data_IF_719365572037
#
_entry.id   IF_719365572037
#
_cell.length_a   1.000
_cell.length_b   1.000
_cell.length_c   1.000
_cell.angle_alpha   90.00
_cell.angle_beta   90.00
_cell.angle_gamma   90.00
#
_symmetry.space_group_name_H-M   'P 1'
#
loop_
_entity.id
_entity.type
_entity.pdbx_description
1 polymer ?
#
# COMPACT_ATOMS: atom_id res chain seq x y z
N UNK A 1 27.38 24.39 18.45
CA UNK A 1 25.55 23.77 18.24
C UNK A 1 25.03 25.09 18.15
N UNK A 2 24.77 25.70 17.66
CA UNK A 2 23.90 27.09 17.69
C UNK A 2 22.32 26.87 17.38
N UNK A 3 21.76 28.14 18.29
CA UNK A 3 20.00 27.78 18.65
C UNK A 3 19.23 27.69 16.89
N UNK A 4 19.75 27.58 15.85
CA UNK A 4 19.27 27.35 15.00
C UNK A 4 19.33 26.20 14.40
N UNK A 5 20.05 25.73 15.29
CA UNK A 5 20.14 24.05 14.66
C UNK A 5 19.39 23.17 15.32
N UNK A 6 19.20 23.70 16.72
CA UNK A 6 17.99 23.17 17.45
C UNK A 6 16.27 23.23 16.78
N UNK A 7 16.23 24.63 16.50
CA UNK A 7 15.10 24.70 15.52
C UNK A 7 14.89 24.04 14.67
N UNK A 8 15.44 23.92 14.36
CA UNK A 8 15.62 22.76 12.75
C UNK A 8 15.35 21.33 12.44
N UNK A 9 15.94 20.76 13.80
CA UNK A 9 16.13 19.75 14.26
C UNK A 9 14.59 19.17 15.11
N UNK A 10 14.17 20.63 15.58
CA UNK A 10 12.50 20.46 16.34
C UNK A 10 11.86 20.53 15.16
N UNK A 11 11.49 21.43 14.08
CA UNK A 11 10.56 21.42 13.16
C UNK A 11 10.67 20.05 12.12
N UNK A 12 12.03 19.54 11.88
CA UNK A 12 12.05 18.00 11.47
C UNK A 12 11.59 16.36 11.78
N UNK A 13 11.73 17.04 13.66
CA UNK A 13 10.75 15.57 14.24
C UNK A 13 9.34 16.03 14.30
N UNK A 14 8.73 17.35 14.72
CA UNK A 14 7.00 17.57 14.13
C UNK A 14 6.74 17.18 13.00
N UNK A 15 7.52 17.12 11.98
CA UNK A 15 7.27 17.07 10.32
C UNK A 15 7.32 15.44 10.19
N UNK A 16 8.05 14.74 10.70
CA UNK A 16 8.04 13.58 10.93
C UNK A 16 7.06 12.76 11.62
N UNK A 17 6.73 13.68 12.55
CA UNK A 17 5.16 12.91 13.94
C UNK A 17 4.40 13.05 13.05
N UNK A 18 3.79 14.51 12.29
CA UNK A 18 2.79 14.15 11.70
C UNK A 18 2.83 13.98 10.39
N UNK A 19 3.67 13.29 9.52
CA UNK A 19 4.13 12.24 8.41
C UNK A 19 3.75 11.20 9.07
N UNK A 20 3.79 10.77 10.12
CA UNK A 20 3.69 8.98 10.47
C UNK A 20 2.02 9.36 10.98
N UNK A 21 1.78 10.12 11.61
CA UNK A 21 -0.05 10.21 12.13
C UNK A 21 -0.58 9.95 10.73
N UNK A 22 -0.65 10.62 9.88
CA UNK A 22 -1.32 10.39 8.52
C UNK A 22 -1.19 9.01 7.92
N UNK A 23 0.24 8.55 8.48
CA UNK A 23 0.09 7.27 7.57
C UNK A 23 -0.76 6.37 8.57
N UNK A 24 -0.33 6.42 10.02
CA UNK A 24 -1.55 5.90 10.36
C UNK A 24 -2.89 5.87 10.68
N UNK A 25 -3.47 6.71 10.30
CA UNK A 25 -4.89 7.70 9.95
C UNK A 25 -5.62 6.62 8.73
N UNK A 26 -4.79 6.68 7.44
CA UNK A 26 -4.73 6.10 6.38
C UNK A 26 -5.16 4.66 6.64
N UNK A 27 -3.91 4.11 7.39
CA UNK A 27 -3.96 2.66 7.69
C UNK A 27 -5.21 1.91 8.68
N UNK A 28 -5.72 2.91 9.56
CA UNK A 28 -6.60 2.77 10.49
C UNK A 28 -8.24 2.93 9.62
N UNK A 29 -8.18 3.73 8.99
CA UNK A 29 -9.38 4.30 7.97
C UNK A 29 -9.99 2.85 6.98
N UNK A 30 -8.97 2.27 6.80
CA UNK A 30 -8.80 1.49 5.45
C UNK A 30 -8.98 0.53 6.84
N UNK A 31 -8.59 -0.34 7.61
CA UNK A 31 -9.05 -1.32 8.84
C UNK A 31 -10.45 -1.36 9.30
N UNK A 32 -11.07 0.01 9.74
CA UNK A 32 -12.16 0.59 9.77
C UNK A 32 -13.24 -0.08 8.78
N UNK A 33 -12.71 0.45 7.49
CA UNK A 33 -13.59 -0.13 6.35
C UNK A 33 -13.57 -1.54 6.04
N UNK A 34 -12.58 -2.20 6.37
CA UNK A 34 -12.68 -3.84 6.05
C UNK A 34 -13.42 -4.86 7.23
N UNK A 35 -13.08 -3.51 8.80
CA UNK A 35 -13.82 -4.40 9.69
C UNK A 35 -15.60 -4.19 9.18
N UNK A 36 -15.85 -3.25 9.04
CA UNK A 36 -17.53 -2.65 8.73
C UNK A 36 -17.48 -3.44 7.16
N UNK A 37 -17.34 -4.02 6.61
CA UNK A 37 -17.95 -4.86 5.74
C UNK A 37 -17.64 -6.23 5.82
N UNK A 38 -16.81 -7.07 6.34
CA UNK A 38 -17.02 -8.38 7.33
C UNK A 38 -18.21 -7.81 8.05
N UNK A 39 -18.43 -6.88 9.44
CA UNK A 39 -19.55 -6.83 9.74
C UNK A 39 -21.01 -6.84 9.10
N UNK A 40 -20.64 -6.11 7.93
CA UNK A 40 -22.04 -6.29 7.39
C UNK A 40 -22.29 -7.56 6.67
N UNK A 41 -21.42 -8.61 6.23
CA UNK A 41 -21.36 -9.57 5.64
C UNK A 41 -21.91 -10.62 7.00
N UNK A 42 -21.20 -10.47 7.84
CA UNK A 42 -21.47 -11.34 9.06
C UNK A 42 -23.04 -11.27 9.44
N UNK A 43 -23.30 -9.73 9.37
CA UNK A 43 -25.07 -9.53 9.35
C UNK A 43 -25.81 -10.00 8.64
N UNK A 44 -25.69 -10.32 7.17
CA UNK A 44 -26.28 -10.94 6.41
C UNK A 44 -26.32 -12.03 6.75
N UNK A 45 -25.57 -13.26 7.02
CA UNK A 45 -25.10 -14.25 7.08
C UNK A 45 -25.74 -14.71 8.78
N UNK A 46 -26.08 -13.86 9.57
CA UNK A 46 -26.96 -14.10 10.42
C UNK A 46 -28.64 -14.28 10.13
N UNK A 47 -29.07 -13.57 9.55
CA UNK A 47 -30.36 -13.00 9.41
C UNK A 47 -30.66 -14.28 8.40
N UNK A 48 -30.03 -15.01 6.94
CA UNK A 48 -30.08 -16.25 6.47
C UNK A 48 -29.73 -17.05 7.41
N UNK A 49 -29.25 -17.27 8.07
CA UNK A 49 -29.04 -18.56 9.07
C UNK A 49 -30.36 -18.66 9.90
N UNK A 50 -30.92 -17.67 10.38
CA UNK A 50 -32.08 -17.51 11.37
C UNK A 50 -33.53 -17.87 10.33
N UNK A 51 -33.09 -17.46 9.14
CA UNK A 51 -34.18 -17.46 7.81
C UNK A 51 -34.64 -19.06 7.98
N UNK A 52 -33.02 -19.65 7.22
CA UNK A 52 -33.10 -21.00 6.69
C UNK A 52 -34.21 -21.93 7.03
N UNK A 53 -34.52 -22.06 8.56
CA UNK A 53 -35.65 -23.25 8.94
C UNK A 53 -36.61 -23.11 8.29
N UNK A 54 -37.11 -21.79 7.96
CA UNK A 54 -38.25 -20.75 7.39
C UNK A 54 -38.25 -21.42 5.97
N UNK A 55 -37.22 -21.17 5.24
CA UNK A 55 -36.94 -21.62 3.94
C UNK A 55 -36.58 -23.23 3.55
N UNK A 56 -36.36 -23.73 4.43
CA UNK A 56 -36.64 -25.45 4.25
C UNK A 56 -37.89 -25.88 4.39
N UNK A 57 -39.04 -25.39 4.88
CA UNK A 57 -40.24 -25.67 5.14
C UNK A 57 -41.44 -25.52 4.12
N UNK A 58 -40.75 -24.31 3.21
CA UNK A 58 -40.99 -23.79 2.03
C UNK A 58 -40.31 -24.05 0.82
N UNK A 59 -40.98 -24.51 0.01
CA UNK A 59 -40.06 -24.89 -1.27
C UNK A 59 -40.25 -23.48 -2.37
N UNK A 60 -41.14 -22.47 -2.23
CA UNK A 60 -41.38 -21.20 -2.94
C UNK A 60 -40.58 -20.25 -2.42
N UNK A 61 -40.23 -20.09 -1.12
CA UNK A 61 -39.35 -19.52 -0.75
C UNK A 61 -37.45 -19.08 -0.85
N UNK A 62 -37.31 -20.53 -1.28
CA UNK A 62 -36.18 -20.65 -1.79
C UNK A 62 -35.60 -20.17 -3.60
N UNK A 63 -36.65 -19.94 -4.01
CA UNK A 63 -36.94 -19.56 -5.24
C UNK A 63 -36.26 -17.62 -4.93
N UNK A 64 -37.64 -17.17 -3.63
CA UNK A 64 -37.14 -15.90 -3.68
C UNK A 64 -36.15 -15.24 -3.08
N UNK A 65 -35.42 -16.03 -1.81
CA UNK A 65 -33.93 -16.61 -1.66
C UNK A 65 -32.62 -16.05 -3.02
N UNK A 66 -33.03 -17.07 -3.89
CA UNK A 66 -32.04 -16.74 -5.20
C UNK A 66 -31.95 -15.56 -5.92
N UNK A 67 -33.01 -15.03 -6.26
CA UNK A 67 -33.29 -13.81 -6.46
C UNK A 67 -32.91 -12.49 -5.80
N UNK A 68 -32.60 -13.01 -4.85
CA UNK A 68 -31.97 -11.71 -3.24
C UNK A 68 -30.51 -12.06 -3.35
N UNK A 69 -29.70 -13.57 -3.49
CA UNK A 69 -28.53 -13.59 -3.89
C UNK A 69 -28.12 -12.92 -5.38
N UNK A 70 -28.54 -12.97 -6.12
CA UNK A 70 -28.45 -13.02 -7.81
C UNK A 70 -28.52 -10.89 -7.53
N UNK A 71 -29.45 -10.54 -6.65
CA UNK A 71 -29.07 -8.52 -7.24
C UNK A 71 -28.07 -8.20 -5.86
N UNK A 72 -27.82 -9.17 -4.75
CA UNK A 72 -26.65 -9.10 -4.25
C UNK A 72 -25.85 -9.58 -5.05
N UNK A 73 -24.89 -8.68 -5.23
CA UNK A 73 -23.69 -8.88 -6.03
C UNK A 73 -22.59 -8.89 -5.57
N UNK A 74 -22.84 -10.47 -4.56
CA UNK A 74 -21.80 -11.26 -3.67
C UNK A 74 -20.30 -11.11 -4.66
N UNK A 75 -20.52 -11.53 -5.43
CA UNK A 75 -19.14 -11.73 -6.51
C UNK A 75 -18.08 -10.05 -6.43
N UNK A 76 -18.72 -9.23 -6.34
CA UNK A 76 -17.94 -7.62 -6.86
C UNK A 76 -17.75 -7.27 -5.21
N UNK A 77 -18.47 -7.81 -4.36
CA UNK A 77 -18.06 -7.51 -2.79
C UNK A 77 -16.65 -8.25 -2.31
N UNK A 78 -17.15 -9.51 -2.84
CA UNK A 78 -15.61 -9.89 -2.42
C UNK A 78 -13.97 -9.81 -3.17
N UNK A 79 -14.79 -9.34 -4.86
CA UNK A 79 -14.06 -8.64 -5.52
C UNK A 79 -12.97 -7.39 -5.08
N UNK A 80 -13.65 -6.68 -4.22
CA UNK A 80 -13.45 -5.45 -3.45
C UNK A 80 -12.52 -5.72 -2.33
N UNK A 81 -12.92 -6.66 -1.64
CA UNK A 81 -11.65 -7.70 -0.53
C UNK A 81 -10.77 -7.74 -0.59
N UNK A 82 -10.41 -8.88 -2.02
CA UNK A 82 -9.51 -9.28 -1.93
C UNK A 82 -8.64 -8.47 -3.21
N UNK A 83 -9.18 -7.43 -3.51
CA UNK A 83 -8.57 -6.29 -4.54
C UNK A 83 -7.54 -5.36 -3.33
N UNK A 84 -8.54 -4.72 -2.85
CA UNK A 84 -7.93 -4.45 -1.46
C UNK A 84 -6.43 -5.11 -0.47
N UNK A 85 -6.88 -6.46 -0.27
CA UNK A 85 -5.71 -7.25 0.48
C UNK A 85 -4.80 -7.54 -0.22
N UNK A 86 -4.68 -7.81 -1.62
CA UNK A 86 -3.58 -7.78 -2.45
C UNK A 86 -3.04 -6.21 -3.01
N UNK A 87 -3.60 -5.50 -2.97
CA UNK A 87 -3.28 -4.35 -3.61
C UNK A 87 -2.39 -3.46 -2.20
N UNK A 88 -3.19 -3.25 -1.08
CA UNK A 88 -2.16 -3.04 0.14
C UNK A 88 -0.76 -4.12 0.38
N UNK A 89 -1.12 -5.19 0.09
CA UNK A 89 0.27 -5.92 0.24
C UNK A 89 1.15 -6.00 -0.63
N UNK A 90 0.99 -5.85 -1.88
CA UNK A 90 1.52 -5.68 -3.12
C UNK A 90 2.28 -4.02 -2.77
N UNK A 91 1.65 -3.25 -2.17
CA UNK A 91 2.05 -1.71 -2.26
C UNK A 91 3.06 -1.81 -1.40
N UNK A 92 2.53 -2.31 0.26
CA UNK A 92 4.21 -2.61 1.53
C UNK A 92 5.25 -3.46 1.10
N UNK A 93 5.27 -4.77 0.06
CA UNK A 93 5.92 -5.53 -0.44
C UNK A 93 7.00 -4.52 -1.28
N UNK A 94 6.52 -3.45 -2.56
CA UNK A 94 7.18 -2.57 -3.02
C UNK A 94 7.89 -1.75 -2.46
N UNK A 95 7.22 -0.99 -1.36
CA UNK A 95 7.75 -0.04 -0.58
C UNK A 95 9.25 -0.52 0.38
N UNK A 96 8.87 -1.65 0.53
CA UNK A 96 10.11 -2.50 1.46
C UNK A 96 11.33 -2.59 0.65
N UNK A 97 11.22 -3.32 -0.65
CA UNK A 97 11.66 -3.44 -1.68
C UNK A 97 12.57 -2.34 -2.13
N UNK A 98 12.38 -1.26 -2.23
CA UNK A 98 12.99 -0.04 -2.72
C UNK A 98 13.53 0.65 -1.53
N UNK A 99 13.56 0.21 -0.27
CA UNK A 99 14.21 0.70 0.90
C UNK A 99 15.26 -0.17 0.99
N UNK A 100 15.36 -1.48 0.68
CA UNK A 100 16.23 -2.67 0.81
C UNK A 100 17.50 -2.27 -0.21
N UNK A 101 16.97 -1.49 -1.54
CA UNK A 101 17.79 -0.96 -2.85
C UNK A 101 18.22 0.00 -2.36
N UNK A 102 17.44 1.43 -1.65
CA UNK A 102 18.29 2.41 -1.24
C UNK A 102 19.00 2.37 -0.21
N UNK A 103 19.17 1.18 1.00
CA UNK A 103 20.08 0.52 1.81
C UNK A 103 21.25 0.06 1.59
N UNK A 104 20.81 -1.08 0.60
CA UNK A 104 22.15 -1.28 -0.28
C UNK A 104 23.05 -0.82 -0.90
N UNK A 105 22.35 0.60 -1.86
CA UNK A 105 23.05 1.36 -2.31
C UNK A 105 24.08 2.36 -2.05
N UNK A 106 23.63 2.48 -1.00
CA UNK A 106 24.54 3.32 0.34
C UNK A 106 25.86 2.99 1.01
N UNK A 107 25.28 1.44 1.19
CA UNK A 107 26.51 0.59 1.42
C UNK A 107 27.56 0.83 0.14
N UNK A 108 26.75 0.19 -0.89
CA UNK A 108 27.90 0.04 -1.73
C UNK A 108 28.57 1.48 -2.54
N UNK A 109 27.80 2.58 -2.12
CA UNK A 109 28.35 3.87 -1.84
C UNK A 109 29.83 3.76 -1.38
N UNK A 110 29.51 3.53 0.09
CA UNK A 110 30.47 3.87 1.27
C UNK A 110 31.65 2.72 1.21
N UNK A 111 31.31 1.45 0.56
CA UNK A 111 32.78 0.43 0.70
C UNK A 111 33.59 1.22 -1.03
N UNK A 112 32.68 1.23 -2.18
CA UNK A 112 33.45 1.66 -3.69
C UNK A 112 33.88 3.12 -3.30
N UNK A 113 33.69 4.17 -2.59
CA UNK A 113 34.11 4.93 -2.47
C UNK A 113 35.61 5.56 -2.55
N UNK A 114 36.86 4.25 -2.67
CA UNK A 114 37.77 4.34 -2.40
C UNK A 114 38.73 3.37 -3.15
N UNK A 115 37.69 2.70 -4.53
CA UNK A 115 37.52 1.75 -5.35
C UNK A 115 38.32 2.48 -7.08
N UNK A 116 39.30 2.46 -7.19
CA UNK A 116 39.81 3.18 -8.61
C UNK A 116 38.86 1.89 -9.82
N UNK A 117 38.36 0.56 -9.25
CA UNK A 117 37.39 -0.28 -10.54
C UNK A 117 36.45 0.10 -10.16
N UNK A 118 35.50 0.92 -9.92
CA UNK A 118 34.18 1.35 -9.18
C UNK A 118 33.23 0.95 -10.71
N UNK A 119 32.56 -0.30 -10.46
CA UNK A 119 32.10 -1.44 -11.68
C UNK A 119 30.31 -0.73 -11.49
N UNK A 120 29.73 0.09 -10.13
CA UNK A 120 28.97 0.80 -10.52
C UNK A 120 28.01 1.61 -11.23
N UNK A 121 27.15 1.32 -12.11
CA UNK A 121 26.58 1.88 -13.38
C UNK A 121 25.94 3.03 -11.84
N UNK A 122 25.88 4.48 -13.25
CA UNK A 122 25.74 5.82 -12.28
C UNK A 122 24.11 5.77 -12.13
N UNK A 123 22.89 4.39 -11.66
CA UNK A 123 21.70 4.93 -11.22
C UNK A 123 21.94 5.59 -9.83
N UNK A 124 20.42 6.20 -9.73
CA UNK A 124 19.79 6.73 -8.37
C UNK A 124 20.05 5.60 -7.23
N UNK A 125 20.41 6.15 -6.13
CA UNK A 125 20.13 5.63 -4.92
C UNK A 125 18.98 4.56 -4.93
N UNK A 126 17.85 4.78 -5.21
CA UNK A 126 16.52 3.61 -5.67
C UNK A 126 16.84 2.80 -6.70
N UNK A 127 18.32 2.51 -7.30
CA UNK A 127 17.97 1.68 -9.11
C UNK A 127 17.34 2.45 -10.02
N UNK A 128 16.70 3.70 -10.07
CA UNK A 128 16.25 3.99 -11.34
C UNK A 128 17.12 4.54 -11.97
N UNK A 129 17.12 4.44 -13.29
CA UNK A 129 17.84 5.41 -14.07
C UNK A 129 17.73 7.41 -13.91
N UNK A 130 18.83 8.09 -13.76
CA UNK A 130 18.61 9.34 -13.37
C UNK A 130 17.74 9.86 -14.51
N UNK A 131 16.90 10.79 -14.15
CA UNK A 131 16.02 11.72 -15.31
C UNK A 131 17.20 12.25 -16.28
N UNK A 132 17.47 12.14 -17.41
CA UNK A 132 18.57 12.59 -18.19
C UNK A 132 18.75 14.24 -17.43
N UNK A 133 19.93 14.72 -17.09
CA UNK A 133 20.31 15.75 -16.59
C UNK A 133 20.77 16.25 -18.86
N UNK A 134 20.01 17.30 -19.26
CA UNK A 134 19.94 17.92 -20.59
C UNK A 134 21.68 18.77 -19.54
N UNK A 135 22.49 18.13 -19.96
CA UNK A 135 23.67 18.66 -19.82
C UNK A 135 23.78 20.21 -21.63
N UNK A 136 23.28 21.30 -20.97
CA UNK A 136 23.39 22.78 -21.54
C UNK A 136 24.59 22.88 -22.39
N UNK A 137 25.33 22.36 -23.14
CA UNK A 137 26.09 22.83 -23.95
C UNK A 137 27.80 21.64 -24.47
N UNK A 138 26.72 20.22 -25.09
CA UNK A 138 27.88 19.73 -25.83
C UNK A 138 26.79 18.45 -27.01
N UNK A 139 27.12 18.68 -28.28
CA UNK A 139 26.28 18.04 -29.08
C UNK A 139 27.65 17.03 -29.65
N UNK A 140 27.86 16.14 -28.72
CA UNK A 140 28.91 15.11 -29.40
C UNK A 140 28.41 14.06 -30.28
N UNK A 141 28.20 14.35 -31.93
CA UNK A 141 28.18 13.65 -33.14
C UNK A 141 29.66 12.53 -32.52
N UNK A 142 28.97 11.40 -33.19
CA UNK A 142 29.21 10.10 -34.12
C UNK A 142 28.31 8.96 -33.59
#
# INVERSE_FOLDING_TARGET
MSNLDKDKVFKLKLAEIDASAEKFDIVFSFLKHIVSVIGFIAAIYFIFSGLRPIFEANPSSISAMAGFVEKFNFSNIFGYILSAFFGTGWAIERTGKKRITSKKAELQNEVEKNDTYRSSSGLTKSGNTPAAITVTGKKRRT
#
